data_IF_829221191463
#
_entry.id   IF_829221191463
#
_cell.length_a   1.000
_cell.length_b   1.000
_cell.length_c   1.000
_cell.angle_alpha   90.00
_cell.angle_beta   90.00
_cell.angle_gamma   90.00
#
_symmetry.space_group_name_H-M   'P 1'
#
loop_
_entity.id
_entity.type
_entity.pdbx_description
1 polymer ?
#
# COMPACT_ATOMS: atom_id res chain seq x y z
N UNK A 1 3.03 -9.37 -19.14
CA UNK A 1 3.08 -8.07 -19.70
C UNK A 1 2.72 -6.76 -18.67
N UNK A 2 4.20 -6.20 -18.23
CA UNK A 2 3.70 -4.92 -17.81
C UNK A 2 4.12 -3.36 -18.16
N UNK A 3 3.17 -2.66 -18.26
CA UNK A 3 3.98 -1.22 -18.77
C UNK A 3 3.64 0.01 -18.13
N UNK A 4 4.39 0.33 -17.52
CA UNK A 4 4.08 1.94 -16.56
C UNK A 4 3.93 3.09 -17.42
N UNK A 5 3.12 4.20 -16.77
CA UNK A 5 2.70 5.54 -17.57
C UNK A 5 2.82 6.43 -16.32
N UNK A 6 3.48 8.06 -16.77
CA UNK A 6 3.15 8.85 -15.62
C UNK A 6 1.82 9.32 -16.01
N UNK A 7 1.56 10.30 -15.09
CA UNK A 7 0.07 10.23 -14.23
C UNK A 7 -0.57 11.18 -15.44
N UNK A 8 -0.15 11.46 -17.08
CA UNK A 8 -0.67 12.28 -17.80
C UNK A 8 -1.39 11.49 -18.68
N UNK A 9 0.07 10.42 -19.08
CA UNK A 9 -0.20 9.42 -20.15
C UNK A 9 -1.01 8.55 -19.56
N UNK A 10 -1.68 8.49 -18.16
CA UNK A 10 -2.51 7.68 -17.48
C UNK A 10 -3.77 7.64 -17.01
N UNK A 11 -3.84 9.47 -17.24
CA UNK A 11 -5.64 9.97 -17.56
C UNK A 11 -5.54 9.76 -19.21
N UNK A 12 -5.09 10.13 -20.00
CA UNK A 12 -5.17 9.44 -21.56
C UNK A 12 -5.55 8.17 -22.02
N UNK A 13 -4.67 6.83 -21.06
CA UNK A 13 -5.10 5.67 -21.53
C UNK A 13 -6.62 5.70 -20.63
N UNK A 14 -6.92 6.17 -19.63
CA UNK A 14 -8.62 6.00 -18.70
C UNK A 14 -9.66 6.59 -19.53
N UNK A 15 -9.00 7.79 -20.69
CA UNK A 15 -9.85 8.48 -21.32
C UNK A 15 -10.43 6.97 -22.82
N UNK A 16 -9.11 6.73 -23.36
CA UNK A 16 -9.12 5.75 -24.74
C UNK A 16 -9.83 4.68 -24.07
N UNK A 17 -10.05 3.79 -22.61
CA UNK A 17 -10.87 2.88 -22.05
C UNK A 17 -12.26 3.16 -22.14
N UNK A 18 -12.44 4.64 -21.86
CA UNK A 18 -13.81 4.98 -21.77
C UNK A 18 -14.52 5.28 -22.84
N UNK A 19 -13.73 5.11 -24.30
CA UNK A 19 -13.74 5.72 -25.54
C UNK A 19 -13.88 4.06 -26.54
N UNK A 20 -13.61 3.36 -25.60
CA UNK A 20 -13.46 1.88 -26.27
C UNK A 20 -14.09 0.98 -26.42
N UNK A 21 -14.63 0.37 -27.15
CA UNK A 21 -16.04 -0.87 -27.42
C UNK A 21 -15.46 -1.95 -26.10
N UNK A 22 -14.73 -2.07 -25.73
CA UNK A 22 -14.25 -2.68 -24.36
C UNK A 22 -15.03 -2.86 -23.07
N UNK A 23 -15.83 -3.51 -22.45
CA UNK A 23 -16.44 -3.28 -21.40
C UNK A 23 -15.39 -3.23 -20.28
N UNK A 24 -15.42 -2.22 -19.47
CA UNK A 24 -14.19 -2.17 -18.35
C UNK A 24 -15.18 -1.95 -17.12
N UNK A 25 -14.71 -2.42 -16.10
CA UNK A 25 -15.14 -2.24 -14.60
C UNK A 25 -14.41 -2.02 -13.59
N UNK A 26 -14.49 -0.91 -12.64
CA UNK A 26 -13.62 -0.01 -11.83
C UNK A 26 -13.90 -0.76 -10.38
N UNK A 27 -12.13 -1.59 -10.32
CA UNK A 27 -11.95 -2.37 -8.91
C UNK A 27 -11.65 -0.84 -7.78
N UNK A 28 -12.67 -1.16 -7.33
CA UNK A 28 -12.22 0.69 -6.04
C UNK A 28 -11.57 0.13 -5.20
N UNK A 29 -11.23 -1.42 -4.34
CA UNK A 29 -10.48 -1.32 -3.48
C UNK A 29 -8.73 -1.63 -4.31
N UNK A 30 -8.26 -1.46 -5.52
CA UNK A 30 -7.26 -1.74 -5.84
C UNK A 30 -6.73 -0.60 -6.64
N UNK A 31 -8.08 0.66 -7.14
CA UNK A 31 -8.04 1.67 -7.87
C UNK A 31 -7.03 1.66 -9.11
N UNK A 32 -8.02 0.57 -10.07
CA UNK A 32 -7.64 0.12 -11.35
C UNK A 32 -8.91 -0.23 -11.55
N UNK A 33 -8.88 0.10 -13.22
CA UNK A 33 -9.83 -0.47 -14.26
C UNK A 33 -9.59 -2.05 -14.42
N UNK A 34 -10.72 -2.23 -14.96
CA UNK A 34 -10.32 -3.85 -15.25
C UNK A 34 -11.37 -4.53 -16.65
N UNK A 35 -10.71 -5.01 -17.74
CA UNK A 35 -10.97 -4.47 -18.92
C UNK A 35 -11.71 -6.10 -18.95
N UNK A 36 -12.68 -6.59 -19.42
CA UNK A 36 -13.43 -7.67 -19.83
C UNK A 36 -14.28 -7.95 -21.14
N UNK A 37 -14.26 -9.37 -21.38
CA UNK A 37 -14.50 -9.89 -22.71
C UNK A 37 -16.44 -9.59 -22.47
N UNK A 38 -16.86 -10.23 -23.63
CA UNK A 38 -18.48 -10.75 -23.49
C UNK A 38 -18.82 -11.65 -23.05
N UNK A 39 -17.63 -12.44 -21.71
CA UNK A 39 -17.74 -13.73 -21.04
C UNK A 39 -17.61 -12.96 -20.11
N UNK A 40 -17.26 -11.87 -19.34
CA UNK A 40 -16.65 -11.20 -18.17
C UNK A 40 -15.44 -11.74 -17.42
N UNK A 41 -14.59 -12.89 -19.11
CA UNK A 41 -13.16 -12.85 -18.31
C UNK A 41 -12.84 -11.65 -18.48
N UNK A 42 -11.64 -11.34 -17.50
CA UNK A 42 -10.56 -10.52 -17.84
C UNK A 42 -9.79 -10.72 -18.67
N UNK A 43 -9.60 -9.72 -19.54
CA UNK A 43 -8.69 -9.09 -20.68
C UNK A 43 -7.31 -8.55 -20.04
N UNK A 44 -7.65 -7.42 -19.45
CA UNK A 44 -6.28 -6.66 -18.87
C UNK A 44 -6.72 -5.71 -17.49
N UNK A 45 -5.76 -5.18 -17.05
CA UNK A 45 -5.88 -4.33 -15.90
C UNK A 45 -4.97 -3.05 -16.02
N UNK A 46 -5.75 -2.29 -15.80
CA UNK A 46 -5.24 -0.86 -15.39
C UNK A 46 -5.22 0.00 -14.30
N UNK A 47 -4.12 -0.23 -13.57
CA UNK A 47 -3.75 0.34 -12.07
C UNK A 47 -4.13 2.01 -12.54
N UNK A 48 -4.24 2.38 -11.76
CA UNK A 48 -4.59 3.89 -11.97
C UNK A 48 -3.63 4.82 -10.99
N UNK A 49 -2.74 5.80 -11.21
CA UNK A 49 -1.92 6.42 -10.58
C UNK A 49 -2.77 7.00 -9.65
N UNK A 50 -2.30 7.15 -8.13
CA UNK A 50 -2.84 7.34 -6.37
C UNK A 50 -3.19 8.94 -6.55
N UNK A 51 -2.64 9.54 -7.49
CA UNK A 51 -3.41 11.04 -7.92
C UNK A 51 -4.13 11.03 -8.83
N UNK A 52 -4.29 10.27 -9.44
CA UNK A 52 -6.10 10.51 -10.46
C UNK A 52 -6.66 9.77 -9.61
N UNK A 53 -8.07 10.55 -9.76
CA UNK A 53 -9.47 10.12 -9.05
C UNK A 53 -9.79 9.33 -9.80
N UNK A 54 -11.10 8.52 -8.78
CA UNK A 54 -11.66 7.37 -9.41
C UNK A 54 -12.15 7.69 -11.04
N UNK A 55 -12.92 6.86 -11.71
CA UNK A 55 -13.50 7.27 -12.93
C UNK A 55 -14.76 8.04 -12.53
N UNK A 56 -15.07 7.49 -11.97
CA UNK A 56 -16.76 8.55 -11.69
C UNK A 56 -16.56 9.80 -11.38
N UNK A 57 -15.56 10.18 -10.30
CA UNK A 57 -15.33 11.74 -9.96
C UNK A 57 -14.61 12.78 -10.91
N UNK A 58 -15.15 13.77 -11.21
CA UNK A 58 -15.03 14.56 -12.04
C UNK A 58 -13.42 14.72 -11.62
N UNK A 59 -12.18 15.02 -12.59
CA UNK A 59 -11.24 15.61 -12.33
C UNK A 59 -10.83 17.03 -11.85
N UNK A 60 -12.11 17.84 -11.45
CA UNK A 60 -11.82 19.24 -11.30
C UNK A 60 -11.95 19.55 -9.90
N UNK A 61 -12.48 18.06 -8.66
CA UNK A 61 -12.49 18.50 -7.45
C UNK A 61 -11.58 18.06 -6.81
N UNK A 62 -10.37 18.62 -7.42
CA UNK A 62 -8.79 18.22 -7.11
C UNK A 62 -7.94 19.19 -7.12
N UNK A 63 -8.71 20.18 -7.28
CA UNK A 63 -8.15 21.57 -7.77
C UNK A 63 -7.00 22.01 -6.69
N UNK A 64 -7.01 21.31 -5.35
CA UNK A 64 -5.75 21.64 -4.54
C UNK A 64 -5.06 20.48 -3.96
N UNK A 65 -5.22 19.69 -5.23
CA UNK A 65 -4.27 18.31 -5.24
C UNK A 65 -4.31 17.22 -4.58
N UNK A 66 -4.09 16.02 -4.55
CA UNK A 66 -4.28 14.86 -3.96
C UNK A 66 -3.65 13.99 -2.41
N UNK A 67 -3.99 14.69 -1.44
CA UNK A 67 -3.30 14.25 -0.23
C UNK A 67 -3.61 12.62 0.29
N UNK A 68 -3.09 12.02 0.69
CA UNK A 68 -2.73 10.78 0.88
C UNK A 68 -2.41 10.48 1.91
N UNK A 69 -2.08 9.17 2.52
CA UNK A 69 -1.54 8.30 3.64
C UNK A 69 -1.01 7.15 3.41
N UNK A 70 0.39 6.65 3.32
CA UNK A 70 0.60 5.36 3.26
C UNK A 70 0.85 4.84 4.68
N UNK A 71 -0.04 4.02 4.86
CA UNK A 71 0.48 2.89 6.04
C UNK A 71 1.20 1.25 6.03
N UNK A 72 2.26 1.21 6.24
CA UNK A 72 2.96 -0.14 6.07
C UNK A 72 3.11 -0.64 7.10
N UNK A 73 2.37 -2.03 7.12
CA UNK A 73 2.47 -2.65 9.00
C UNK A 73 2.71 -3.99 9.20
N UNK A 74 4.12 -4.17 9.31
CA UNK A 74 4.39 -5.71 8.98
C UNK A 74 4.26 -6.01 10.69
N UNK A 75 4.53 -7.41 11.33
CA UNK A 75 4.99 -7.57 12.65
C UNK A 75 6.54 -6.95 12.60
N UNK A 76 6.02 -5.97 14.05
CA UNK A 76 6.62 -5.16 14.89
C UNK A 76 7.65 -4.08 14.04
N UNK A 77 6.97 -3.88 12.93
CA UNK A 77 7.54 -2.58 11.90
C UNK A 77 6.69 -1.81 11.57
N UNK A 78 6.40 -0.46 11.48
CA UNK A 78 5.34 0.19 11.25
C UNK A 78 6.20 1.47 10.36
N UNK A 79 6.18 1.74 8.88
CA UNK A 79 6.20 3.09 8.46
C UNK A 79 5.14 3.77 7.72
N UNK A 80 4.64 4.53 8.05
CA UNK A 80 3.61 5.48 7.36
C UNK A 80 3.95 6.70 7.11
N UNK A 81 3.27 7.50 6.23
CA UNK A 81 3.49 9.24 5.93
C UNK A 81 2.36 9.96 5.28
N UNK A 82 2.50 10.81 5.55
CA UNK A 82 1.70 11.80 4.88
C UNK A 82 2.22 12.37 3.81
N UNK A 83 1.22 12.24 2.49
CA UNK A 83 1.70 13.04 1.42
C UNK A 83 0.59 13.85 0.26
N UNK A 84 1.28 14.92 -0.37
CA UNK A 84 0.56 15.75 -0.73
C UNK A 84 1.08 15.58 -2.44
N UNK A 85 -0.14 15.55 -3.47
CA UNK A 85 0.90 15.23 -4.99
C UNK A 85 2.18 14.72 -4.93
N UNK A 86 1.77 13.63 -4.05
CA UNK A 86 3.61 12.49 -3.99
C UNK A 86 4.41 13.42 -3.51
N UNK A 87 4.72 14.19 -2.96
CA UNK A 87 5.72 14.61 -2.11
C UNK A 87 5.47 14.73 -0.40
N UNK A 88 6.10 13.69 -0.02
CA UNK A 88 6.28 13.21 1.77
C UNK A 88 6.39 14.25 2.35
N UNK A 89 5.44 15.10 3.21
CA UNK A 89 5.36 15.96 3.98
C UNK A 89 5.48 15.37 4.95
N UNK A 90 5.41 14.60 5.95
CA UNK A 90 5.42 14.41 7.16
C UNK A 90 5.67 12.60 6.80
N UNK A 91 6.68 11.63 8.19
CA UNK A 91 6.78 10.48 8.14
C UNK A 91 6.98 10.44 9.36
N UNK A 92 6.54 8.60 9.93
CA UNK A 92 7.02 7.80 11.41
C UNK A 92 7.48 6.53 10.79
N UNK A 93 8.57 6.44 11.44
CA UNK A 93 8.86 4.71 11.91
C UNK A 93 8.41 4.10 12.94
N UNK A 94 8.11 3.33 13.28
CA UNK A 94 7.76 2.33 14.68
C UNK A 94 8.17 1.04 14.36
N UNK A 95 9.08 0.97 15.25
CA UNK A 95 9.37 -0.26 15.58
C UNK A 95 9.35 -1.19 17.09
N UNK A 96 8.96 -2.35 17.09
CA UNK A 96 8.68 -2.90 18.20
C UNK A 96 8.69 -4.70 17.99
N UNK A 97 9.21 -5.03 19.58
CA UNK A 97 9.46 -6.74 19.75
C UNK A 97 8.32 -7.17 19.71
N UNK A 98 7.91 -7.86 18.31
CA UNK A 98 6.41 -8.48 18.62
C UNK A 98 7.25 -9.82 18.44
N UNK A 99 5.97 -10.65 19.22
CA UNK A 99 6.05 -12.49 19.35
C UNK A 99 6.01 -12.96 18.20
N UNK A 100 7.27 -14.05 17.29
CA UNK A 100 6.68 -14.57 16.03
C UNK A 100 6.13 -15.58 15.92
N UNK A 101 4.88 -15.79 15.73
CA UNK A 101 4.04 -17.08 16.11
C UNK A 101 4.68 -18.61 16.19
N UNK A 102 5.99 -18.94 15.30
CA UNK A 102 7.00 -19.60 15.44
C UNK A 102 7.82 -20.09 16.86
N UNK A 103 7.94 -18.56 17.66
CA UNK A 103 8.78 -18.84 18.75
C UNK A 103 7.61 -19.16 19.82
N UNK A 104 6.66 -18.46 19.76
CA UNK A 104 5.42 -18.74 20.78
C UNK A 104 5.28 -20.48 20.49
N UNK A 105 5.17 -21.15 19.91
CA UNK A 105 4.72 -22.77 20.28
C UNK A 105 5.91 -23.50 21.17
N UNK A 106 7.43 -22.93 20.92
CA UNK A 106 8.67 -23.32 21.50
C UNK A 106 8.72 -22.89 23.12
N UNK A 107 8.10 -21.62 23.41
CA UNK A 107 7.55 -21.11 25.06
C UNK A 107 6.64 -21.31 25.54
N UNK A 108 5.52 -22.07 24.49
CA UNK A 108 4.55 -22.63 24.87
C UNK A 108 4.75 -23.80 25.75
N UNK A 109 5.35 -24.72 25.24
CA UNK A 109 6.48 -25.65 25.62
C UNK A 109 7.12 -25.52 27.01
N UNK A 110 7.78 -24.47 26.91
CA UNK A 110 8.80 -23.82 28.21
C UNK A 110 8.04 -23.55 29.19
N UNK A 111 7.00 -22.46 29.09
CA UNK A 111 5.74 -21.96 30.04
C UNK A 111 5.04 -23.12 30.91
N UNK A 112 4.98 -24.22 30.36
CA UNK A 112 3.95 -25.55 31.16
C UNK A 112 5.22 -25.84 32.14
N UNK A 113 6.43 -25.91 32.00
CA UNK A 113 7.59 -26.78 32.51
C UNK A 113 8.09 -25.59 33.74
N UNK A 114 8.42 -24.48 33.38
CA UNK A 114 9.09 -23.46 34.40
C UNK A 114 8.23 -22.38 35.17
N UNK A 115 7.51 -21.84 35.57
CA UNK A 115 6.55 -20.65 36.22
C UNK A 115 7.32 -19.41 35.74
N UNK A 116 8.25 -19.21 35.28
CA UNK A 116 8.92 -17.81 34.94
C UNK A 116 8.83 -17.13 34.10
N UNK A 117 8.28 -17.36 33.06
CA UNK A 117 8.16 -16.67 31.50
C UNK A 117 6.78 -16.03 31.55
N UNK A 118 5.95 -15.66 32.57
CA UNK A 118 4.68 -15.06 32.43
C UNK A 118 5.59 -13.45 32.52
N UNK A 119 6.72 -13.02 32.78
CA UNK A 119 6.94 -11.29 32.78
C UNK A 119 7.41 -11.16 31.47
N UNK A 120 8.02 -11.85 30.55
CA UNK A 120 8.48 -11.29 29.15
C UNK A 120 7.07 -11.78 28.03
N UNK A 121 6.52 -12.75 28.67
CA UNK A 121 4.94 -12.72 27.69
C UNK A 121 4.21 -11.42 27.87
N UNK A 122 4.11 -10.86 29.10
CA UNK A 122 3.54 -9.36 29.82
C UNK A 122 4.14 -8.59 29.07
N UNK A 123 5.55 -8.03 29.07
CA UNK A 123 5.99 -7.22 28.76
C UNK A 123 5.67 -7.24 26.95
N UNK A 124 5.97 -8.27 26.16
CA UNK A 124 5.53 -8.41 24.36
C UNK A 124 4.32 -7.75 24.50
N UNK A 125 3.45 -8.49 24.99
CA UNK A 125 2.02 -8.13 24.99
C UNK A 125 1.76 -6.85 24.86
N UNK A 126 2.56 -5.95 26.59
CA UNK A 126 2.11 -4.75 26.31
C UNK A 126 3.29 -3.51 25.14
N UNK A 127 4.69 -4.38 24.70
CA UNK A 127 4.61 -3.41 23.41
C UNK A 127 3.88 -3.84 22.13
N UNK A 128 3.08 -4.75 22.27
CA UNK A 128 2.44 -4.70 20.68
C UNK A 128 1.03 -4.02 21.14
N UNK A 129 0.35 -3.43 22.20
CA UNK A 129 -0.94 -2.73 22.19
C UNK A 129 0.03 -1.45 22.05
N UNK A 130 1.03 -1.04 22.61
CA UNK A 130 1.57 0.37 23.01
C UNK A 130 2.34 0.62 21.46
N UNK A 131 2.40 -0.34 20.08
CA UNK A 131 2.98 -0.12 18.94
C UNK A 131 1.31 -0.25 18.19
N UNK A 132 0.26 -0.61 18.25
CA UNK A 132 -0.80 0.17 17.87
C UNK A 132 -1.82 1.22 17.78
N UNK A 133 -1.31 1.76 19.52
CA UNK A 133 -1.59 2.70 19.71
C UNK A 133 -0.93 3.91 19.47
N UNK A 134 0.57 3.57 19.29
CA UNK A 134 1.26 4.58 18.95
C UNK A 134 0.91 4.94 17.01
N UNK A 135 1.07 4.22 16.31
CA UNK A 135 0.50 4.06 14.77
C UNK A 135 -1.06 4.98 14.84
N UNK A 136 -2.02 4.59 15.87
CA UNK A 136 -3.35 5.18 15.59
C UNK A 136 -3.19 6.81 16.09
N UNK A 137 -2.45 7.16 17.20
CA UNK A 137 -2.25 8.41 17.45
C UNK A 137 -1.77 8.90 16.71
N UNK A 138 -0.51 8.73 15.44
CA UNK A 138 0.14 9.09 14.74
C UNK A 138 -0.90 9.28 13.32
N UNK A 139 -1.81 8.54 13.28
CA UNK A 139 -3.12 8.46 12.51
C UNK A 139 -3.79 9.68 12.37
N UNK A 140 -4.09 9.84 14.00
CA UNK A 140 -5.08 10.55 14.16
C UNK A 140 -5.09 12.40 14.00
N UNK A 141 -3.38 12.47 14.66
CA UNK A 141 -2.27 14.15 14.11
C UNK A 141 -2.46 13.71 13.14
N UNK A 142 -2.53 13.08 11.60
CA UNK A 142 -2.44 13.80 10.06
C UNK A 142 -3.77 13.62 9.87
N UNK A 143 -4.95 13.47 10.41
CA UNK A 143 -6.48 13.36 9.71
C UNK A 143 -6.68 14.61 10.61
N UNK A 144 -6.77 15.12 12.03
CA UNK A 144 -6.83 16.40 12.29
C UNK A 144 -6.19 17.35 11.72
N UNK A 145 -5.08 17.42 11.13
CA UNK A 145 -3.98 18.32 10.55
C UNK A 145 -4.17 18.29 9.04
N UNK A 146 -4.43 17.83 8.39
CA UNK A 146 -4.35 17.56 6.98
C UNK A 146 -5.93 16.85 6.69
N UNK A 147 -6.62 17.65 5.33
CA UNK A 147 -7.41 16.25 4.45
C UNK A 147 -6.85 15.70 4.21
N UNK A 148 -7.21 14.05 4.53
CA UNK A 148 -6.88 13.17 3.81
C UNK A 148 -7.99 12.32 2.74
N UNK A 149 -7.84 12.23 1.36
CA UNK A 149 -8.38 11.56 0.22
C UNK A 149 -8.48 10.28 -0.12
N UNK A 150 -6.90 9.54 0.02
CA UNK A 150 -6.47 8.35 -0.11
C UNK A 150 -5.98 7.77 1.12
N UNK A 151 -6.30 6.41 1.59
CA UNK A 151 -5.34 5.65 2.36
C UNK A 151 -4.83 4.65 1.76
N UNK A 152 -3.41 4.13 1.56
CA UNK A 152 -2.89 3.47 0.73
C UNK A 152 -2.51 2.39 1.94
N UNK A 153 -2.67 1.18 1.91
CA UNK A 153 -2.85 0.20 3.10
C UNK A 153 -2.03 -0.93 2.65
N UNK A 154 -0.51 -1.44 2.87
CA UNK A 154 -0.46 -2.89 3.10
C UNK A 154 -0.47 -3.44 4.54
N UNK A 155 -1.15 -3.76 5.55
CA UNK A 155 -1.35 -4.67 6.53
C UNK A 155 -1.41 -6.11 6.01
N UNK A 156 -0.77 -6.83 7.04
CA UNK A 156 -0.77 -8.24 7.10
C UNK A 156 -1.96 -8.46 7.65
N UNK A 157 -2.95 -9.34 7.22
CA UNK A 157 -4.57 -9.96 7.37
C UNK A 157 -4.26 -9.97 8.85
N UNK A 158 -3.19 -10.66 9.64
CA UNK A 158 -3.13 -11.09 11.07
C UNK A 158 -3.37 -10.07 11.94
N UNK A 159 -2.73 -9.01 11.58
CA UNK A 159 -2.67 -7.26 12.18
C UNK A 159 -3.60 -6.69 12.06
N UNK A 160 -4.58 -6.62 11.34
CA UNK A 160 -5.74 -5.84 10.91
C UNK A 160 -6.64 -5.91 12.47
N UNK A 161 -6.72 -6.68 12.84
CA UNK A 161 -7.48 -6.94 14.08
C UNK A 161 -6.86 -5.90 14.98
N UNK A 162 -5.67 -5.85 15.12
CA UNK A 162 -4.86 -5.07 16.33
C UNK A 162 -4.80 -3.59 15.85
N UNK A 163 -5.02 -2.80 14.82
CA UNK A 163 -5.21 -1.95 14.23
C UNK A 163 -6.37 -1.21 14.62
N UNK A 164 -7.74 -1.82 14.59
CA UNK A 164 -9.18 -1.15 14.29
C UNK A 164 -9.56 -1.80 15.91
N UNK A 165 -9.22 -2.48 16.56
CA UNK A 165 -9.29 -2.74 17.88
C UNK A 165 -8.65 -2.48 19.06
N UNK A 166 -7.65 -1.43 18.29
CA UNK A 166 -6.87 -0.97 19.53
C UNK A 166 -7.66 0.11 20.44
N UNK A 167 -6.99 0.39 21.62
CA UNK A 167 -7.46 1.13 22.93
C UNK A 167 -7.81 2.71 21.94
N UNK A 168 -6.26 3.23 21.43
CA UNK A 168 -6.30 4.67 20.51
C UNK A 168 -7.55 3.77 19.25
N UNK A 169 -7.78 4.30 18.96
CA UNK A 169 -9.22 4.00 17.86
C UNK A 169 -8.37 4.86 16.42
N UNK A 170 -8.68 4.28 15.20
CA UNK A 170 -8.03 4.69 14.23
C UNK A 170 -8.67 6.06 13.98
N UNK A 171 -8.84 6.78 12.94
CA UNK A 171 -9.45 8.13 12.45
C UNK A 171 -10.43 7.48 11.36
N UNK A 172 -10.42 6.41 10.68
CA UNK A 172 -11.20 5.86 9.81
C UNK A 172 -11.64 4.76 10.01
N UNK A 173 -12.54 4.03 9.65
CA UNK A 173 -13.34 2.66 9.66
C UNK A 173 -12.51 1.57 8.58
N UNK A 174 -12.51 0.45 8.79
CA UNK A 174 -12.49 -0.65 8.11
C UNK A 174 -12.86 -1.42 6.77
N UNK A 175 -13.84 -0.60 6.76
CA UNK A 175 -14.59 -0.51 5.24
C UNK A 175 -14.68 1.20 4.86
N UNK A 176 -13.83 2.09 5.40
CA UNK A 176 -13.87 3.47 4.68
C UNK A 176 -13.57 3.22 3.15
N UNK A 177 -14.10 4.06 2.60
CA UNK A 177 -13.93 4.19 0.97
C UNK A 177 -12.75 4.71 0.31
N UNK A 178 -11.79 5.12 1.51
CA UNK A 178 -10.59 6.08 1.07
C UNK A 178 -9.84 4.97 1.04
N UNK A 179 -10.03 3.90 1.65
CA UNK A 179 -8.84 2.83 1.62
C UNK A 179 -8.85 1.82 0.45
N UNK A 180 -7.28 2.17 0.09
CA UNK A 180 -6.62 1.55 -1.33
C UNK A 180 -5.11 0.54 -1.15
N UNK A 181 -6.04 -0.79 -0.95
CA UNK A 181 -4.92 -1.68 -0.82
C UNK A 181 -3.77 -1.71 -1.99
N UNK A 182 -2.71 -1.56 -1.05
CA UNK A 182 -1.10 -1.37 -2.34
C UNK A 182 -0.96 -3.00 -2.68
N UNK A 183 -0.96 -2.97 -4.00
CA UNK A 183 -0.54 -4.48 -4.60
C UNK A 183 1.04 -4.83 -4.74
N UNK A 184 1.58 -4.45 -3.39
CA UNK A 184 3.06 -5.03 -3.51
C UNK A 184 3.31 -5.38 -2.09
N UNK A 185 3.71 -6.56 -2.16
CA UNK A 185 4.30 -7.18 -0.34
C UNK A 185 5.26 -6.71 -0.57
N UNK A 186 5.05 -6.13 1.42
CA UNK A 186 6.04 -5.03 1.33
C UNK A 186 6.66 -5.89 2.75
N UNK A 187 8.10 -6.52 2.68
CA UNK A 187 8.81 -7.19 3.75
C UNK A 187 9.27 -6.46 5.04
N UNK A 188 9.54 -5.72 4.76
CA UNK A 188 10.34 -4.38 5.94
C UNK A 188 9.59 -2.92 5.66
N UNK A 189 8.80 -2.70 6.55
CA UNK A 189 8.18 -1.38 6.73
C UNK A 189 9.54 -0.42 7.16
N UNK A 190 10.00 0.45 6.38
CA UNK A 190 10.92 1.30 6.62
C UNK A 190 10.77 2.72 5.51
N UNK A 191 11.38 3.51 5.96
CA UNK A 191 11.18 5.01 4.88
C UNK A 191 11.45 4.87 3.76
N UNK A 192 12.78 4.06 3.43
CA UNK A 192 13.04 4.19 1.80
C UNK A 192 11.89 3.12 1.33
N UNK A 193 11.64 1.59 1.69
CA UNK A 193 10.53 0.91 1.26
C UNK A 193 9.02 1.80 0.96
N UNK A 194 8.96 2.84 2.15
CA UNK A 194 7.70 3.65 1.80
C UNK A 194 7.63 4.74 0.62
N UNK A 195 9.07 4.95 0.38
CA UNK A 195 9.47 6.11 -0.61
C UNK A 195 9.25 5.22 -1.99
N UNK A 196 9.78 3.95 -1.98
CA UNK A 196 9.72 3.16 -3.28
C UNK A 196 8.25 3.21 -3.46
N UNK A 197 7.33 2.86 -2.53
CA UNK A 197 5.87 2.18 -2.59
C UNK A 197 4.99 3.66 -3.23
N UNK A 198 5.89 4.44 -2.72
CA UNK A 198 5.24 5.92 -3.14
C UNK A 198 5.45 6.62 -4.98
N UNK A 199 6.13 5.93 -4.68
CA UNK A 199 7.08 6.22 -7.03
C UNK A 199 6.22 5.31 -7.30
N UNK A 200 6.08 4.14 -6.78
CA UNK A 200 5.54 2.37 -7.90
C UNK A 200 3.99 3.58 -7.77
N UNK A 201 3.25 4.28 -6.43
CA UNK A 201 1.71 4.28 -6.72
C UNK A 201 0.81 5.43 -7.77
N UNK A 202 2.43 6.53 -7.81
CA UNK A 202 2.34 7.31 -8.59
C UNK A 202 2.07 7.04 -10.35
N UNK A 203 2.70 5.88 -10.12
CA UNK A 203 2.78 5.53 -11.60
C UNK A 203 1.55 4.70 -12.26
N UNK A 204 1.07 4.73 -13.37
CA UNK A 204 -0.31 3.92 -13.93
C UNK A 204 0.55 2.75 -14.46
N UNK A 205 -0.24 1.42 -13.97
CA UNK A 205 0.34 -0.07 -14.46
C UNK A 205 -0.62 -0.57 -15.25
N UNK A 206 -0.31 -0.89 -16.72
CA UNK A 206 -1.16 -1.46 -17.93
C UNK A 206 -0.49 -3.29 -17.61
N UNK A 207 -1.75 -3.98 -17.28
CA UNK A 207 -0.95 -5.74 -17.12
C UNK A 207 -2.09 -6.55 -17.83
N UNK A 208 -1.38 -7.18 -19.02
CA UNK A 208 -1.97 -7.80 -19.95
C UNK A 208 -1.12 -9.38 -20.36
N UNK A 209 -1.90 -10.23 -20.66
CA UNK A 209 -1.53 -10.99 -21.40
C UNK A 209 -0.90 -10.94 -23.28
N UNK A 210 0.19 -11.60 -23.94
CA UNK A 210 0.49 -11.62 -25.12
C UNK A 210 -0.57 -11.44 -26.19
N UNK A 211 -1.21 -11.98 -25.74
CA UNK A 211 -2.87 -12.54 -26.48
C UNK A 211 -3.48 -10.96 -27.12
N UNK A 212 -3.56 -10.12 -26.05
CA UNK A 212 -3.85 -9.14 -25.99
C UNK A 212 -3.47 -7.82 -26.26
N UNK A 213 -2.42 -8.03 -26.97
CA UNK A 213 -1.31 -6.65 -27.36
C UNK A 213 -2.23 -6.23 -28.77
N UNK A 214 -2.91 -6.54 -29.60
CA UNK A 214 -3.57 -5.75 -30.40
C UNK A 214 -4.84 -5.18 -29.69
N UNK A 215 -5.25 -5.07 -28.52
CA UNK A 215 -6.50 -4.65 -27.30
C UNK A 215 -5.61 -3.71 -27.31
N UNK A 216 -4.38 -3.90 -26.74
CA UNK A 216 -3.13 -2.47 -25.85
C UNK A 216 -2.66 -1.75 -26.85
N UNK A 217 -2.57 -2.11 -27.76
CA UNK A 217 -2.07 -0.72 -29.00
C UNK A 217 -3.20 0.09 -29.84
N UNK A 218 -4.55 -0.36 -29.12
CA UNK A 218 -5.84 0.39 -29.68
C UNK A 218 -5.81 1.62 -27.93
N UNK A 219 -5.94 0.67 -27.23
CA UNK A 219 -5.76 1.75 -26.03
C UNK A 219 -5.01 2.77 -25.72
N UNK A 220 -3.41 2.25 -25.92
CA UNK A 220 -2.27 3.43 -25.90
C UNK A 220 -2.01 4.46 -27.38
N UNK A 221 -3.33 4.22 -28.35
CA UNK A 221 -3.17 5.20 -29.34
C UNK A 221 -3.38 6.81 -28.94
N UNK A 222 -2.04 7.44 -29.48
CA UNK A 222 -1.64 9.17 -28.90
C UNK A 222 -1.64 8.80 -27.44
N UNK A 223 -0.77 8.31 -27.38
CA UNK A 223 -0.32 8.59 -25.60
C UNK A 223 1.20 7.84 -25.43
N UNK A 224 1.85 9.40 -25.13
CA UNK A 224 3.04 9.60 -24.83
C UNK A 224 3.44 9.49 -23.41
N UNK A 225 4.36 9.38 -22.94
CA UNK A 225 4.95 8.84 -21.84
C UNK A 225 5.00 7.80 -21.36
N UNK A 226 5.40 6.97 -22.02
CA UNK A 226 5.78 5.23 -21.20
C UNK A 226 6.96 5.30 -20.61
N UNK A 227 6.60 4.89 -19.11
CA UNK A 227 7.56 4.91 -18.63
C UNK A 227 8.18 3.67 -18.46
N UNK A 228 9.73 3.34 -18.96
CA UNK A 228 10.33 1.64 -18.44
C UNK A 228 10.84 1.49 -17.01
N UNK A 229 10.14 0.64 -16.24
CA UNK A 229 10.15 0.21 -15.26
C UNK A 229 11.63 -0.01 -15.01
N UNK A 230 12.32 0.63 -14.06
CA UNK A 230 13.73 1.05 -13.44
C UNK A 230 13.75 -0.32 -12.70
N UNK A 231 14.74 -1.05 -13.02
CA UNK A 231 14.49 -2.90 -12.40
C UNK A 231 15.18 -2.52 -11.26
N UNK A 232 13.81 -3.01 -10.20
CA UNK A 232 14.21 -2.96 -8.93
C UNK A 232 14.94 -3.96 -8.30
N UNK A 233 16.45 -2.70 -8.13
CA UNK A 233 17.34 -3.26 -7.13
C UNK A 233 16.47 -4.14 -5.97
N UNK A 234 16.51 -5.41 -6.06
CA UNK A 234 16.08 -5.94 -4.81
C UNK A 234 17.06 -5.43 -4.10
N UNK A 235 16.50 -4.97 -3.12
CA UNK A 235 17.23 -5.18 -1.57
C UNK A 235 17.72 -5.56 -0.86
N UNK A 236 18.75 -6.32 -1.69
CA UNK A 236 19.40 -7.94 -0.70
C UNK A 236 19.19 -7.60 0.81
N UNK A 237 18.41 -8.28 1.51
CA UNK A 237 18.52 -8.12 3.26
C UNK A 237 19.98 -8.72 3.96
N UNK A 238 20.82 -8.97 3.17
CA UNK A 238 21.99 -9.21 3.17
C UNK A 238 23.01 -7.94 3.51
N UNK A 239 22.49 -6.61 2.96
CA UNK A 239 23.89 -5.58 3.37
C UNK A 239 22.91 -4.64 4.51
N UNK A 240 22.18 -5.26 4.97
CA UNK A 240 21.82 -4.58 6.45
C UNK A 240 22.40 -5.52 8.15
N UNK A 241 22.44 -6.74 7.70
CA UNK A 241 23.20 -7.80 8.59
C UNK A 241 24.98 -7.09 8.93
N UNK A 242 25.61 -6.63 7.76
CA UNK A 242 26.82 -6.54 8.23
C UNK A 242 27.04 -5.16 9.00
N UNK A 243 26.26 -4.59 9.17
CA UNK A 243 26.86 -3.39 10.16
C UNK A 243 26.05 -3.39 11.60
N UNK A 244 25.83 -4.47 12.01
CA UNK A 244 25.12 -5.14 13.32
C UNK A 244 26.25 -5.48 14.13
N UNK A 245 27.28 -5.89 13.20
CA UNK A 245 28.53 -7.09 13.62
C UNK A 245 29.45 -6.49 14.20
N UNK A 246 29.88 -5.10 14.02
CA UNK A 246 30.65 -3.98 14.04
C UNK A 246 30.61 -3.31 15.66
N UNK A 247 29.79 -3.43 16.64
CA UNK A 247 29.74 -2.92 17.71
C UNK A 247 29.68 -3.25 19.29
#
# INVERSE_FOLDING_TARGET
MNRFFNRDASAQILQNIHQSAVRSVYDHAKHRMVLVDAQEKELAFFRLPITLPPPNQPLHEEAEGVHYVILLVQSGSCAMGYFEDGFNLNHKVFRAYMVRKKQGKSQIKHLKTKGKSRAGSRVRLGETVEFFENINERLQEYFQDHQVHRICMSVSKILVPYLFDSNVKTPFDKRDERIFKIPKHVHTPIYEVMLNINRFLQKGELIYEPAQEELVKELLRGVDGQEEDEEEEDFDEEALNEEEELD
#
